data_IF_497253135218
#
_entry.id   IF_497253135218
#
_cell.length_a   1.000
_cell.length_b   1.000
_cell.length_c   1.000
_cell.angle_alpha   90.00
_cell.angle_beta   90.00
_cell.angle_gamma   90.00
#
_symmetry.space_group_name_H-M   'P 1'
#
loop_
_entity.id
_entity.type
_entity.pdbx_description
1 polymer ?
#
# COMPACT_ATOMS: atom_id res chain seq x y z
N UNK A 1 9.20 -6.30 -26.73
CA UNK A 1 8.95 -5.67 -24.91
C UNK A 1 8.38 -4.05 -24.86
N UNK A 2 7.51 -4.30 -23.68
CA UNK A 2 6.69 -3.28 -23.53
C UNK A 2 7.56 -1.90 -23.04
N UNK A 3 7.22 -1.20 -23.41
CA UNK A 3 7.97 0.46 -23.06
C UNK A 3 7.79 0.45 -21.52
N UNK A 4 6.84 -0.01 -20.46
CA UNK A 4 6.54 0.19 -19.39
C UNK A 4 7.93 -0.82 -18.60
N UNK A 5 8.13 -1.90 -19.17
CA UNK A 5 8.92 -2.86 -18.70
C UNK A 5 10.65 -2.41 -18.79
N UNK A 6 10.68 -2.03 -19.35
CA UNK A 6 12.04 -0.87 -20.08
C UNK A 6 12.12 0.03 -19.23
N UNK A 7 11.21 0.79 -19.27
CA UNK A 7 11.20 1.88 -17.36
C UNK A 7 11.61 1.17 -15.97
N UNK A 8 11.27 -0.07 -15.89
CA UNK A 8 11.22 -0.44 -14.99
C UNK A 8 12.28 -1.36 -14.74
N UNK A 9 13.19 -2.10 -15.41
CA UNK A 9 14.56 -2.54 -15.30
C UNK A 9 15.71 -1.57 -15.92
N UNK A 10 15.33 -0.03 -16.34
CA UNK A 10 16.12 0.94 -16.09
C UNK A 10 16.45 1.47 -15.13
N UNK A 11 15.03 1.63 -14.15
CA UNK A 11 15.47 1.86 -12.64
C UNK A 11 15.89 1.13 -12.02
N UNK A 12 15.83 0.05 -11.77
CA UNK A 12 16.18 -0.94 -11.17
C UNK A 12 17.94 -1.04 -11.63
N UNK A 13 18.59 -0.73 -12.95
CA UNK A 13 19.66 -0.54 -13.06
C UNK A 13 20.27 0.02 -12.37
N UNK A 14 19.41 1.52 -12.69
CA UNK A 14 19.72 3.18 -11.75
C UNK A 14 19.87 2.56 -10.09
N UNK A 15 19.63 1.92 -9.54
CA UNK A 15 19.41 1.63 -8.37
C UNK A 15 20.64 0.76 -8.37
N UNK A 16 21.02 -0.88 -8.82
CA UNK A 16 21.72 -1.69 -8.87
C UNK A 16 23.59 -1.34 -8.82
N UNK A 17 23.96 -0.32 -10.13
CA UNK A 17 24.99 0.16 -10.28
C UNK A 17 25.72 0.80 -9.73
N UNK A 18 24.81 2.52 -8.48
CA UNK A 18 25.88 2.42 -7.35
C UNK A 18 25.97 1.84 -6.46
N UNK A 19 25.24 1.15 -5.92
CA UNK A 19 25.32 -0.23 -5.01
C UNK A 19 26.26 -1.24 -5.37
N UNK A 20 26.29 -1.65 -6.27
CA UNK A 20 28.04 -2.27 -6.96
C UNK A 20 28.71 -1.78 -7.15
N UNK A 21 28.75 -0.29 -8.04
CA UNK A 21 30.13 0.42 -8.14
C UNK A 21 31.09 0.95 -6.90
N UNK A 22 30.00 1.57 -6.10
CA UNK A 22 30.53 2.32 -4.90
C UNK A 22 30.61 1.52 -3.52
N UNK A 23 30.65 0.14 -3.87
CA UNK A 23 30.68 -1.37 -2.91
C UNK A 23 32.57 -1.33 -2.60
N UNK A 24 33.08 -1.05 -1.59
CA UNK A 24 34.49 -1.33 -1.68
C UNK A 24 34.19 -2.91 -1.13
N UNK A 25 35.02 -3.73 -1.78
CA UNK A 25 34.86 -5.08 -2.14
C UNK A 25 35.52 -5.36 -1.14
N UNK A 26 36.62 -4.44 -0.65
CA UNK A 26 38.30 -5.46 0.01
C UNK A 26 37.74 -5.18 1.28
N UNK A 27 36.73 -4.21 1.57
CA UNK A 27 36.20 -4.22 3.38
C UNK A 27 34.23 -3.52 3.64
N UNK A 28 33.99 -4.92 3.52
CA UNK A 28 32.44 -4.70 4.15
C UNK A 28 31.95 -4.35 5.19
N UNK A 29 31.73 -3.00 5.41
CA UNK A 29 31.51 -2.40 6.92
C UNK A 29 29.44 -2.12 6.87
N UNK A 30 28.81 -2.58 7.81
CA UNK A 30 27.73 -2.68 8.43
C UNK A 30 26.67 -1.67 7.73
N UNK A 31 27.20 -0.31 7.31
CA UNK A 31 26.81 0.53 6.19
C UNK A 31 26.35 -0.18 4.99
N UNK A 32 26.99 -0.68 4.23
CA UNK A 32 27.40 -1.04 3.18
C UNK A 32 26.31 -1.86 2.80
N UNK A 33 26.50 -2.89 4.14
CA UNK A 33 24.86 -4.14 4.41
C UNK A 33 23.76 -3.57 4.39
N UNK A 34 23.58 -2.87 4.81
CA UNK A 34 22.34 -1.63 5.30
C UNK A 34 22.13 -1.15 3.16
N UNK A 35 23.01 0.00 2.88
CA UNK A 35 22.86 0.48 1.37
C UNK A 35 22.06 -0.77 0.93
N UNK A 36 22.86 -1.86 0.43
CA UNK A 36 22.70 -3.09 -0.22
C UNK A 36 21.34 -3.69 -0.17
N UNK A 37 20.61 -4.01 1.12
CA UNK A 37 19.89 -4.12 1.71
C UNK A 37 18.44 -2.95 1.18
N UNK A 38 18.19 -1.69 1.04
CA UNK A 38 17.56 -0.97 0.65
C UNK A 38 17.33 -1.30 -0.82
N UNK A 39 18.85 -1.43 -1.34
CA UNK A 39 19.07 -1.21 -2.67
C UNK A 39 17.73 -2.66 -3.44
N UNK A 40 17.98 -3.79 -2.84
CA UNK A 40 17.52 -5.14 -2.91
C UNK A 40 15.57 -5.07 -2.82
N UNK A 41 15.87 -4.50 -1.86
CA UNK A 41 13.76 -4.36 -1.08
C UNK A 41 13.32 -3.56 -2.85
N UNK A 42 14.15 -2.32 -2.48
CA UNK A 42 13.37 -1.12 -4.27
C UNK A 42 13.29 -2.58 -5.33
N UNK A 43 14.29 -3.15 -5.36
CA UNK A 43 14.51 -3.89 -6.57
C UNK A 43 13.58 -5.45 -6.66
N UNK A 44 13.22 -6.22 -5.44
CA UNK A 44 12.16 -6.47 -5.36
C UNK A 44 11.16 -6.37 -5.19
N UNK A 45 10.61 -5.05 -4.72
CA UNK A 45 9.08 -4.42 -5.18
C UNK A 45 9.08 -4.01 -6.49
N UNK A 46 10.29 -3.84 -6.94
CA UNK A 46 9.69 -3.22 -8.79
C UNK A 46 9.25 -4.50 -9.34
N UNK A 47 10.00 -5.37 -9.05
CA UNK A 47 9.50 -7.11 -9.89
C UNK A 47 8.55 -7.64 -9.51
N UNK A 48 7.86 -6.74 -8.29
CA UNK A 48 6.06 -7.42 -8.03
C UNK A 48 5.74 -8.26 -7.31
N UNK A 49 7.29 -8.65 -6.34
CA UNK A 49 7.02 -9.64 -5.51
C UNK A 49 6.45 -9.27 -4.32
N UNK A 50 5.30 -9.73 -3.52
CA UNK A 50 4.38 -9.71 -2.92
C UNK A 50 5.49 -8.37 -0.91
N UNK A 51 5.35 -7.48 -1.33
CA UNK A 51 6.22 -6.57 -0.10
C UNK A 51 6.06 -6.81 1.10
N UNK A 52 5.15 -7.64 1.76
CA UNK A 52 5.11 -8.12 2.87
C UNK A 52 6.32 -9.56 3.30
N UNK A 53 6.49 -10.27 2.31
CA UNK A 53 7.85 -11.35 1.88
C UNK A 53 9.15 -10.97 1.80
N UNK A 54 9.06 -9.56 0.56
CA UNK A 54 10.14 -9.14 0.97
C UNK A 54 11.00 -8.48 1.62
N UNK A 55 9.85 -7.35 2.91
CA UNK A 55 10.51 -7.06 3.89
C UNK A 55 11.25 -8.26 5.16
N UNK A 56 10.03 -9.01 5.18
CA UNK A 56 10.34 -9.88 6.13
C UNK A 56 11.62 -10.90 5.73
N UNK A 57 11.90 -11.40 4.23
CA UNK A 57 12.79 -12.49 3.98
C UNK A 57 14.15 -11.22 3.73
N UNK A 58 14.02 -10.35 3.79
CA UNK A 58 15.46 -9.09 3.17
C UNK A 58 15.68 -8.58 4.92
N UNK A 59 14.84 -8.85 5.97
CA UNK A 59 14.75 -8.17 7.61
C UNK A 59 15.49 -9.70 7.81
N UNK A 60 15.04 -10.73 7.96
CA UNK A 60 15.87 -11.64 8.62
C UNK A 60 17.30 -12.16 7.90
N UNK A 61 17.31 -12.18 6.31
CA UNK A 61 18.08 -12.10 5.76
C UNK A 61 19.53 -11.52 5.65
N UNK A 62 19.30 -10.14 5.71
CA UNK A 62 20.33 -9.01 6.77
C UNK A 62 20.67 -9.51 7.85
N UNK A 63 19.63 -9.36 8.97
CA UNK A 63 19.86 -9.17 10.44
C UNK A 63 21.03 -10.93 10.39
N UNK A 64 20.53 -11.78 9.82
CA UNK A 64 21.45 -13.25 9.97
C UNK A 64 22.86 -12.61 9.25
N UNK A 65 22.79 -12.20 8.46
CA UNK A 65 24.34 -11.84 7.46
C UNK A 65 25.00 -10.73 8.60
N UNK A 66 24.82 -10.01 9.33
CA UNK A 66 24.95 -9.35 10.01
C UNK A 66 25.65 -9.95 11.78
N UNK A 67 24.68 -11.13 12.18
CA UNK A 67 24.95 -11.91 12.94
C UNK A 67 25.93 -12.85 13.16
N UNK A 68 26.39 -12.94 12.04
CA UNK A 68 27.34 -14.30 11.35
C UNK A 68 28.51 -13.35 11.67
N UNK A 69 28.79 -12.27 11.37
CA UNK A 69 30.20 -11.40 11.18
C UNK A 69 30.06 -11.19 12.37
N UNK A 70 29.55 -11.23 13.46
CA UNK A 70 29.82 -11.38 14.82
C UNK A 70 30.28 -12.03 15.70
N UNK A 71 29.05 -13.12 15.76
CA UNK A 71 29.05 -14.41 16.54
C UNK A 71 28.45 -15.52 15.21
N UNK A 72 29.02 -16.40 15.19
CA UNK A 72 28.65 -17.43 13.91
C UNK A 72 27.88 -18.40 14.73
N UNK A 73 27.67 -18.49 15.71
CA UNK A 73 27.07 -19.89 16.84
C UNK A 73 26.12 -19.75 17.35
N UNK A 74 25.94 -18.46 17.56
CA UNK A 74 24.77 -17.48 18.02
C UNK A 74 23.81 -16.98 17.21
N UNK A 75 24.66 -16.73 15.65
CA UNK A 75 23.94 -15.63 14.89
C UNK A 75 22.36 -15.96 14.57
N UNK A 76 21.70 -17.10 14.43
CA UNK A 76 20.88 -18.54 13.95
C UNK A 76 20.10 -18.45 15.19
N UNK A 77 20.29 -18.21 16.65
CA UNK A 77 19.42 -18.00 17.61
C UNK A 77 19.07 -16.45 17.60
N UNK A 78 19.90 -15.66 17.21
CA UNK A 78 19.34 -14.25 17.94
C UNK A 78 18.34 -14.16 16.94
N UNK A 79 18.84 -14.42 15.56
CA UNK A 79 17.67 -13.84 14.54
C UNK A 79 16.48 -13.74 14.61
N UNK A 80 16.46 -15.33 15.47
CA UNK A 80 14.91 -15.78 15.68
C UNK A 80 14.44 -15.39 16.96
N UNK A 81 15.23 -15.03 17.72
CA UNK A 81 14.56 -14.79 19.34
C UNK A 81 13.96 -12.89 18.72
N UNK A 82 15.11 -12.14 18.00
CA UNK A 82 14.85 -10.80 17.41
C UNK A 82 13.19 -10.98 16.99
N UNK A 83 12.88 -11.60 16.01
CA UNK A 83 12.03 -12.18 14.98
C UNK A 83 10.95 -11.94 15.70
N UNK A 84 10.57 -13.27 16.65
CA UNK A 84 9.82 -13.70 17.73
C UNK A 84 9.67 -12.35 18.35
N UNK A 85 10.34 -11.69 19.04
CA UNK A 85 10.32 -10.14 20.03
C UNK A 85 9.74 -9.49 19.04
N UNK A 86 10.02 -9.46 17.90
CA UNK A 86 9.46 -8.17 16.85
C UNK A 86 8.02 -8.05 16.49
N UNK A 87 7.59 -9.77 15.87
CA UNK A 87 6.49 -10.22 16.05
C UNK A 87 5.47 -10.31 17.05
N UNK A 88 5.94 -10.57 18.25
CA UNK A 88 5.07 -10.09 18.99
C UNK A 88 4.90 -8.56 19.47
N UNK A 89 5.66 -7.86 19.88
CA UNK A 89 5.79 -6.70 20.22
C UNK A 89 4.48 -5.88 18.97
N UNK A 90 4.43 -6.61 17.97
CA UNK A 90 3.60 -5.71 16.96
C UNK A 90 2.18 -6.17 17.34
N UNK A 91 2.24 -8.06 17.52
CA UNK A 91 0.86 -8.44 18.09
C UNK A 91 0.38 -7.79 19.29
N UNK A 92 0.89 -7.22 19.91
CA UNK A 92 0.85 -6.33 21.57
C UNK A 92 0.60 -5.25 21.17
N UNK A 93 0.52 -4.45 20.49
CA UNK A 93 -0.45 -3.09 19.97
C UNK A 93 -1.48 -3.18 20.28
N UNK A 94 -1.99 -2.39 20.82
CA UNK A 94 -3.44 -2.04 21.13
C UNK A 94 -3.93 -1.55 20.05
N UNK A 95 -3.52 -0.48 19.57
CA UNK A 95 -3.88 0.40 18.20
C UNK A 95 -3.68 -0.57 16.88
N UNK A 96 -3.38 -1.36 16.55
CA UNK A 96 -3.67 -2.58 15.64
C UNK A 96 -4.58 -3.03 15.60
N UNK A 97 -5.20 -3.60 16.88
CA UNK A 97 -6.94 -3.89 17.05
C UNK A 97 -7.80 -3.28 16.07
N UNK A 98 -7.25 -1.81 16.14
CA UNK A 98 -8.84 -0.95 15.53
C UNK A 98 -8.78 -1.74 13.51
N UNK A 99 -7.34 -1.99 13.21
CA UNK A 99 -7.37 -2.67 11.80
C UNK A 99 -8.34 -3.80 11.49
N UNK A 100 -8.43 -4.76 12.31
CA UNK A 100 -9.50 -6.23 11.93
C UNK A 100 -10.63 -5.34 12.36
N UNK A 101 -11.18 -4.49 13.25
CA UNK A 101 -12.48 -4.04 13.09
C UNK A 101 -12.94 -3.25 12.47
N UNK A 102 -12.03 -2.17 11.24
CA UNK A 102 -12.35 -1.37 10.57
C UNK A 102 -12.59 -1.89 9.14
N UNK A 103 -11.61 -3.15 8.83
CA UNK A 103 -11.70 -3.79 7.58
C UNK A 103 -13.07 -4.49 8.13
N UNK A 104 -13.90 -4.94 9.09
CA UNK A 104 -15.15 -5.48 9.32
C UNK A 104 -16.23 -4.79 8.87
N UNK A 105 -15.93 -2.86 9.63
CA UNK A 105 -16.75 -2.29 9.52
C UNK A 105 -17.20 -2.15 7.21
N UNK A 106 -16.01 -2.15 6.68
CA UNK A 106 -16.11 -2.17 5.94
C UNK A 106 -16.38 -2.72 4.84
N UNK A 107 -16.37 -4.32 4.91
CA UNK A 107 -16.65 -5.28 4.39
C UNK A 107 -18.22 -5.56 4.96
N UNK A 108 -18.64 -5.05 6.10
CA UNK A 108 -20.55 -4.79 6.11
C UNK A 108 -21.34 -3.95 5.48
N UNK A 109 -20.38 -3.01 5.49
CA UNK A 109 -20.95 -1.82 4.39
C UNK A 109 -20.87 -2.22 2.33
N UNK A 110 -19.76 -2.36 1.91
CA UNK A 110 -19.71 -3.37 0.64
C UNK A 110 -20.91 -4.54 0.83
N UNK A 111 -21.10 -5.21 1.56
CA UNK A 111 -22.24 -6.28 1.75
C UNK A 111 -23.19 -5.77 1.70
N UNK A 112 -23.75 -4.58 2.08
CA UNK A 112 -24.94 -3.75 2.73
C UNK A 112 -25.84 -3.67 1.08
N UNK A 113 -24.71 -3.83 -0.32
CA UNK A 113 -25.25 -3.42 -1.38
C UNK A 113 -25.71 -1.72 -1.79
N UNK A 114 -24.93 -1.09 -0.32
CA UNK A 114 -25.17 0.36 -0.95
C UNK A 114 -24.30 1.10 -1.74
N UNK A 115 -23.17 0.72 -2.32
CA UNK A 115 -22.73 1.33 -3.21
C UNK A 115 -23.52 1.38 -4.54
N UNK A 116 -24.16 0.72 -5.18
CA UNK A 116 -24.92 1.03 -6.29
C UNK A 116 -25.11 1.71 -6.16
N UNK A 117 -26.91 1.68 -5.06
CA UNK A 117 -27.85 2.90 -5.15
C UNK A 117 -26.48 4.23 -4.62
N UNK A 118 -26.12 4.23 -4.22
CA UNK A 118 -25.22 5.34 -3.28
C UNK A 118 -25.29 6.04 -4.85
N UNK A 119 -23.99 5.69 -6.00
CA UNK A 119 -23.33 5.68 -7.21
C UNK A 119 -24.79 5.85 -8.04
N UNK A 120 -26.25 5.21 -8.26
CA UNK A 120 -26.82 5.99 -8.61
C UNK A 120 -27.35 7.08 -8.61
N UNK A 121 -27.57 7.15 -7.12
CA UNK A 121 -28.21 8.74 -6.53
C UNK A 121 -27.22 9.95 -7.03
N UNK A 122 -25.84 9.82 -6.76
CA UNK A 122 -24.96 10.61 -7.08
C UNK A 122 -24.83 10.90 -8.21
N UNK A 123 -24.92 10.00 -9.22
CA UNK A 123 -25.01 10.01 -10.95
C UNK A 123 -26.52 10.98 -10.90
N UNK A 124 -27.51 10.15 -10.48
CA UNK A 124 -28.68 11.47 -10.54
C UNK A 124 -28.25 12.84 -10.11
N UNK A 125 -27.73 12.95 -8.82
CA UNK A 125 -27.47 14.22 -8.37
C UNK A 125 -26.43 15.10 -9.14
N UNK A 126 -25.51 14.78 -9.95
CA UNK A 126 -24.85 15.35 -10.61
C UNK A 126 -24.73 15.09 -12.03
N UNK A 127 -26.33 14.85 -12.92
CA UNK A 127 -26.71 14.67 -13.80
C UNK A 127 -26.49 15.95 -15.10
N UNK A 128 -26.31 16.97 -14.44
CA UNK A 128 -26.15 18.27 -15.02
C UNK A 128 -24.80 18.97 -15.17
N UNK A 129 -23.78 18.66 -14.92
CA UNK A 129 -22.42 18.54 -15.10
C UNK A 129 -22.12 17.91 -16.23
N UNK A 130 -21.38 18.34 -17.63
CA UNK A 130 -20.46 17.59 -17.80
C UNK A 130 -19.30 16.87 -17.62
N UNK A 131 -19.70 15.50 -17.68
CA UNK A 131 -19.08 14.83 -16.93
C UNK A 131 -19.53 13.91 -15.72
N UNK A 132 -20.96 14.09 -15.49
CA UNK A 132 -21.98 13.41 -14.31
C UNK A 132 -21.71 11.94 -14.39
N UNK A 133 -21.02 11.11 -15.26
CA UNK A 133 -20.55 9.75 -14.75
C UNK A 133 -19.04 9.63 -14.24
N UNK A 134 -18.39 10.61 -14.55
CA UNK A 134 -16.87 10.60 -13.81
C UNK A 134 -16.85 11.07 -12.25
N UNK A 135 -17.70 12.22 -11.96
CA UNK A 135 -17.61 13.30 -11.31
C UNK A 135 -18.62 12.34 -9.82
N UNK A 136 -19.55 11.30 -10.65
CA UNK A 136 -20.07 10.84 -9.85
C UNK A 136 -19.13 9.56 -9.04
N UNK A 137 -18.42 8.78 -10.10
CA UNK A 137 -17.68 8.00 -9.65
C UNK A 137 -16.69 7.95 -8.51
N UNK A 138 -15.59 9.64 -8.76
CA UNK A 138 -14.89 10.30 -7.66
C UNK A 138 -15.62 10.66 -6.41
N UNK A 139 -17.10 11.08 -6.33
CA UNK A 139 -17.84 11.48 -5.17
C UNK A 139 -17.99 10.22 -4.56
N UNK A 140 -18.22 9.18 -5.39
CA UNK A 140 -18.85 7.68 -4.94
C UNK A 140 -17.78 7.12 -4.08
N UNK A 141 -16.74 6.67 -4.44
CA UNK A 141 -15.49 7.02 -4.08
C UNK A 141 -14.65 7.59 -2.56
N UNK A 142 -14.92 8.53 -2.52
CA UNK A 142 -14.66 9.66 -1.40
C UNK A 142 -15.55 9.45 -0.14
N UNK A 143 -17.10 9.31 -0.72
CA UNK A 143 -17.57 8.49 0.24
C UNK A 143 -17.55 7.37 1.16
N UNK A 144 -17.30 6.54 -0.09
CA UNK A 144 -16.87 5.41 -0.24
C UNK A 144 -15.79 4.67 0.81
N UNK A 145 -14.88 5.87 0.98
CA UNK A 145 -13.43 5.80 1.02
C UNK A 145 -13.31 6.16 2.74
N UNK A 146 -13.79 6.95 3.32
CA UNK A 146 -14.44 7.21 4.75
C UNK A 146 -14.50 5.93 5.16
N UNK A 147 -15.63 4.69 5.02
CA UNK A 147 -16.23 3.07 4.97
C UNK A 147 -15.32 1.91 5.26
N UNK A 148 -14.35 2.28 4.38
CA UNK A 148 -13.46 1.09 3.45
C UNK A 148 -11.74 1.28 3.84
N UNK A 149 -11.41 2.73 3.85
CA UNK A 149 -9.60 2.75 3.99
C UNK A 149 -8.84 2.03 3.22
N UNK A 150 -9.49 1.50 2.15
CA UNK A 150 -8.62 0.04 1.58
C UNK A 150 -9.11 0.28 -0.30
N UNK A 151 -7.78 0.93 -0.79
CA UNK A 151 -7.85 1.21 -2.22
C UNK A 151 -8.11 0.08 -3.34
N UNK A 152 -7.65 -1.30 -2.95
CA UNK A 152 -8.20 -2.76 -3.68
C UNK A 152 -9.64 -2.77 -3.85
N UNK A 153 -10.22 -2.71 -3.00
CA UNK A 153 -11.40 -3.06 -2.77
C UNK A 153 -12.38 -2.55 -3.56
N UNK A 154 -12.03 -0.88 -3.56
CA UNK A 154 -13.01 0.63 -3.72
C UNK A 154 -12.29 0.28 -5.48
N UNK A 155 -11.20 0.14 -6.04
CA UNK A 155 -10.78 0.23 -7.19
C UNK A 155 -12.00 -0.87 -7.65
N UNK A 156 -11.54 -2.46 -7.63
CA UNK A 156 -12.22 -3.33 -7.99
C UNK A 156 -13.61 -3.08 -8.36
N UNK A 157 -14.89 -2.39 -6.99
CA UNK A 157 -15.76 -2.22 -7.10
C UNK A 157 -16.68 -1.46 -7.78
N UNK A 158 -15.60 -0.24 -8.91
CA UNK A 158 -16.15 1.15 -9.11
C UNK A 158 -15.80 0.38 -10.40
N UNK A 159 -14.86 -0.57 -10.62
CA UNK A 159 -14.09 -1.18 -12.14
C UNK A 159 -14.95 -1.80 -12.60
N UNK A 160 -16.19 -2.70 -11.72
CA UNK A 160 -16.92 -3.43 -12.31
C UNK A 160 -18.53 -2.57 -12.48
N UNK A 161 -18.16 -1.33 -11.39
CA UNK A 161 -19.60 -1.21 -11.41
C UNK A 161 -19.68 0.43 -12.48
N UNK A 162 -18.98 1.20 -12.41
CA UNK A 162 -18.70 2.51 -13.48
C UNK A 162 -17.94 2.78 -14.50
N UNK A 163 -16.91 1.84 -14.24
CA UNK A 163 -15.71 1.75 -15.48
C UNK A 163 -16.59 1.18 -16.98
N UNK A 164 -17.65 0.27 -16.84
CA UNK A 164 -18.07 0.14 -18.39
C UNK A 164 -19.72 0.67 -18.51
N UNK A 165 -20.14 1.59 -17.67
CA UNK A 165 -20.91 2.62 -17.78
C UNK A 165 -20.18 3.77 -18.34
N UNK A 166 -19.07 4.02 -18.15
CA UNK A 166 -18.47 5.38 -18.40
C UNK A 166 -17.93 4.87 -20.51
N UNK A 167 -17.84 3.59 -20.10
CA UNK A 167 -17.47 3.59 -21.43
C UNK A 167 -18.71 3.18 -22.88
N UNK A 168 -20.04 2.96 -22.21
CA UNK A 168 -21.14 3.10 -23.16
C UNK A 168 -21.60 4.46 -23.05
N UNK A 169 -21.52 5.55 -22.10
CA UNK A 169 -21.72 7.05 -22.49
C UNK A 169 -20.65 7.87 -23.13
N UNK A 170 -19.76 6.58 -23.91
CA UNK A 170 -18.59 7.60 -24.86
C UNK A 170 -17.21 7.99 -24.49
N UNK A 171 -16.97 7.48 -23.10
CA UNK A 171 -15.65 8.10 -22.32
C UNK A 171 -14.99 7.41 -23.10
N UNK A 172 -13.51 8.30 -23.42
CA UNK A 172 -12.20 7.38 -23.36
C UNK A 172 -11.68 6.45 -22.27
N UNK A 173 -11.32 5.64 -22.86
CA UNK A 173 -10.66 4.76 -22.07
C UNK A 173 -9.78 5.33 -20.71
N UNK A 174 -8.78 5.60 -21.15
CA UNK A 174 -7.72 6.42 -20.09
C UNK A 174 -8.51 7.57 -18.72
N UNK A 175 -9.76 8.17 -19.60
CA UNK A 175 -10.21 8.51 -18.38
C UNK A 175 -11.12 7.84 -17.76
N UNK A 176 -11.60 7.41 -17.95
CA UNK A 176 -12.29 6.15 -17.29
C UNK A 176 -11.85 5.07 -16.24
N UNK A 177 -10.68 4.47 -16.96
CA UNK A 177 -9.59 4.09 -16.11
C UNK A 177 -9.13 5.15 -15.09
N UNK A 178 -8.75 6.28 -15.09
CA UNK A 178 -8.01 7.24 -14.57
C UNK A 178 -8.77 8.02 -13.67
N UNK A 179 -10.44 7.98 -13.98
CA UNK A 179 -11.44 8.61 -12.72
C UNK A 179 -11.57 7.59 -11.76
N UNK A 180 -11.75 5.57 -12.24
CA UNK A 180 -11.33 4.84 -10.93
C UNK A 180 -10.19 4.95 -9.91
N UNK A 181 -9.46 4.69 -11.03
CA UNK A 181 -7.87 4.32 -10.06
C UNK A 181 -7.73 5.48 -9.36
N UNK A 182 -7.74 6.96 -9.63
CA UNK A 182 -7.97 8.07 -8.63
C UNK A 182 -8.57 8.06 -7.36
N UNK A 183 -9.96 7.73 -8.17
CA UNK A 183 -11.32 7.51 -6.98
C UNK A 183 -11.09 6.58 -6.05
N UNK A 184 -10.61 5.51 -6.42
CA UNK A 184 -10.35 4.47 -5.72
C UNK A 184 -9.07 4.63 -4.56
N UNK A 185 -7.80 5.35 -5.08
CA UNK A 185 -6.39 5.78 -4.54
C UNK A 185 -7.45 6.43 -3.03
N UNK A 186 -8.28 7.58 -3.07
CA UNK A 186 -8.82 8.54 -2.27
C UNK A 186 -9.30 7.71 -0.58
N UNK A 187 -9.42 6.26 -1.09
CA UNK A 187 -9.74 5.24 0.22
C UNK A 187 -8.90 5.14 0.87
N UNK A 188 -7.35 5.38 0.72
CA UNK A 188 -6.32 5.95 1.92
C UNK A 188 -5.94 6.91 2.26
N UNK A 189 -6.76 8.15 1.74
CA UNK A 189 -6.09 9.46 2.40
C UNK A 189 -7.07 9.75 2.95
N UNK A 190 -8.57 9.32 2.74
CA UNK A 190 -10.11 9.99 3.73
C UNK A 190 -10.14 9.31 5.18
N UNK A 191 -10.16 10.35 6.33
CA UNK A 191 -9.75 9.60 7.45
C UNK A 191 -11.88 9.07 7.76
N UNK A 192 -12.09 8.29 8.34
CA UNK A 192 -11.22 7.19 8.88
C UNK A 192 -10.70 6.27 7.57
N UNK A 193 -8.74 6.05 7.61
CA UNK A 193 -8.66 4.91 7.09
C UNK A 193 -7.56 4.22 7.76
N UNK A 194 -6.88 2.93 7.16
CA UNK A 194 -6.04 1.73 7.95
C UNK A 194 -4.76 2.54 7.43
N UNK A 195 -3.92 3.53 6.96
CA UNK A 195 -2.95 3.77 6.97
C UNK A 195 -2.75 5.14 8.00
N UNK A 196 -3.93 5.48 8.41
CA UNK A 196 -3.45 6.34 9.99
C UNK A 196 -3.53 5.56 11.14
N UNK A 197 -4.08 4.46 11.47
CA UNK A 197 -3.76 3.53 12.22
C UNK A 197 -2.76 3.08 12.31
N UNK A 198 -1.57 2.69 11.14
CA UNK A 198 -0.73 2.43 10.89
C UNK A 198 0.21 3.10 11.46
N UNK A 199 0.20 4.61 10.58
CA UNK A 199 0.94 5.76 11.01
C UNK A 199 0.90 6.19 12.18
N UNK A 200 0.05 5.68 12.77
CA UNK A 200 -0.18 6.31 14.62
C UNK A 200 0.37 5.19 15.45
N UNK A 201 0.64 4.17 14.98
CA UNK A 201 0.99 2.99 15.68
C UNK A 201 2.38 2.95 15.64
N UNK A 202 3.08 3.41 14.38
CA UNK A 202 4.54 3.48 14.39
C UNK A 202 5.17 5.09 14.90
N UNK A 203 4.82 5.98 14.69
CA UNK A 203 4.76 7.10 15.19
C UNK A 203 4.37 7.39 16.77
N UNK A 204 3.90 6.84 17.04
CA UNK A 204 3.58 6.83 18.76
C UNK A 204 2.32 7.88 18.92
N UNK A 205 1.73 7.85 18.13
CA UNK A 205 0.91 9.09 17.94
C UNK A 205 -0.59 8.73 17.77
N UNK A 206 -1.49 9.37 18.95
CA UNK A 206 -2.92 8.90 19.07
C UNK A 206 -3.56 8.79 17.70
N UNK A 207 -4.36 8.40 17.37
CA UNK A 207 -5.30 7.41 16.06
C UNK A 207 -6.11 8.89 16.23
N UNK A 208 -6.95 8.69 17.14
CA UNK A 208 -7.75 10.12 17.23
C UNK A 208 -7.64 11.47 17.54
N UNK A 209 -6.19 12.13 17.54
CA UNK A 209 -5.54 12.87 16.84
C UNK A 209 -5.28 13.16 15.58
N UNK A 210 -5.27 12.14 15.14
CA UNK A 210 -4.81 12.45 13.53
C UNK A 210 -5.94 12.07 12.73
N UNK A 211 -7.29 11.61 12.96
CA UNK A 211 -8.20 12.11 12.24
C UNK A 211 -9.08 13.47 12.91
N UNK A 212 -8.68 13.93 13.81
CA UNK A 212 -9.07 15.45 14.60
C UNK A 212 -8.24 16.35 13.71
N UNK A 213 -7.15 15.89 13.39
CA UNK A 213 -6.36 17.15 12.15
C UNK A 213 -5.99 16.75 11.04
N UNK A 214 -6.86 15.65 10.41
CA UNK A 214 -7.08 15.44 8.96
C UNK A 214 -8.45 15.77 8.04
#
# INVERSE_FOLDING_TARGET
MRKELWFGFALMVIIITPSLVFMPWGHITNGHLGLLMLALIVVAIMLGFPTAFTLMGMGVFFSWLYYRSVDPQLAVQQVLDLFVQRTYGVMSNDVLIAIPLFLFMGYLVERAKLIDRLFRSLHMATAGIPGSLAVATIVTCAIFATATGIVGAVVTLMGLLAFPAMLKAGYNVKVAAGAVTAGGCLGILIPPSVLLIVYGAVAGVSVVQLYAGA
#
